data_IF_087793989204
#
_entry.id   IF_087793989204
#
_cell.length_a   1.000
_cell.length_b   1.000
_cell.length_c   1.000
_cell.angle_alpha   90.00
_cell.angle_beta   90.00
_cell.angle_gamma   90.00
#
_symmetry.space_group_name_H-M   'P 1'
#
loop_
_entity.id
_entity.type
_entity.pdbx_description
1 polymer ?
#
# COMPACT_ATOMS: atom_id res chain seq x y z
N UNK A 1 11.37 43.70 8.51
CA UNK A 1 11.15 43.31 6.96
C UNK A 1 10.18 42.08 6.77
N UNK A 2 8.78 42.53 7.66
CA UNK A 2 8.20 41.24 7.13
C UNK A 2 7.60 40.42 5.97
N UNK A 3 8.41 39.33 6.13
CA UNK A 3 8.39 38.48 5.01
C UNK A 3 6.79 38.11 4.35
N UNK A 4 5.89 38.29 3.67
CA UNK A 4 4.60 38.49 3.36
C UNK A 4 4.52 36.57 3.61
N UNK A 5 3.77 36.96 4.43
CA UNK A 5 3.42 35.10 4.74
C UNK A 5 2.74 34.38 3.43
N UNK A 6 2.08 34.75 2.92
CA UNK A 6 1.65 34.86 1.26
C UNK A 6 2.77 34.36 0.63
N UNK A 7 3.79 34.87 0.37
CA UNK A 7 4.57 34.74 -0.18
C UNK A 7 5.67 33.19 -0.18
N UNK A 8 5.94 32.65 1.46
CA UNK A 8 6.10 31.71 1.95
C UNK A 8 5.25 30.64 1.93
N UNK A 9 3.65 31.20 1.85
CA UNK A 9 3.02 29.75 1.60
C UNK A 9 3.24 29.85 -0.22
N UNK A 10 3.00 30.33 -1.18
CA UNK A 10 3.21 30.53 -2.36
C UNK A 10 4.77 29.41 -2.39
N UNK A 11 5.50 29.89 -2.31
CA UNK A 11 6.86 29.14 -2.39
C UNK A 11 6.75 27.39 -1.71
N UNK A 12 6.24 27.72 -0.27
CA UNK A 12 5.50 25.94 -0.08
C UNK A 12 4.60 24.86 -0.82
N UNK A 13 3.81 25.85 -1.53
CA UNK A 13 3.03 24.98 -2.23
C UNK A 13 3.31 24.65 -3.87
N UNK A 14 4.61 25.46 -3.96
CA UNK A 14 4.98 25.05 -5.46
C UNK A 14 6.49 24.04 -4.73
N UNK A 15 7.04 23.79 -3.66
CA UNK A 15 8.22 22.82 -2.89
C UNK A 15 7.13 21.58 -2.78
N UNK A 16 6.06 21.65 -2.22
CA UNK A 16 4.87 20.90 -2.02
C UNK A 16 4.54 19.92 -3.62
N UNK A 17 4.40 20.76 -4.91
CA UNK A 17 4.07 20.13 -6.05
C UNK A 17 5.17 19.49 -6.41
N UNK A 18 6.55 19.75 -6.04
CA UNK A 18 7.94 19.06 -6.75
C UNK A 18 7.96 17.96 -5.89
N UNK A 19 7.78 17.69 -4.87
CA UNK A 19 8.08 16.56 -4.22
C UNK A 19 7.28 15.81 -3.59
N UNK A 20 6.08 16.05 -3.15
CA UNK A 20 5.27 15.25 -3.07
C UNK A 20 4.13 14.74 -4.15
N UNK A 21 4.64 13.98 -4.80
CA UNK A 21 4.21 12.91 -5.41
C UNK A 21 3.78 12.03 -5.66
N UNK A 22 4.17 10.61 -4.71
CA UNK A 22 3.71 9.64 -4.21
C UNK A 22 2.37 9.33 -4.02
N UNK A 23 1.91 10.61 -3.20
CA UNK A 23 0.85 10.21 -2.31
C UNK A 23 -0.06 11.43 -2.65
N UNK A 24 -1.26 11.03 -3.08
CA UNK A 24 -2.48 11.58 -4.04
C UNK A 24 -3.57 11.80 -2.60
N UNK A 25 -4.07 12.90 -2.45
CA UNK A 25 -5.90 12.47 -1.84
C UNK A 25 -6.47 11.55 -2.58
N UNK A 26 -7.04 10.64 -1.57
CA UNK A 26 -8.19 10.33 -2.24
C UNK A 26 -9.28 11.22 -2.59
N UNK A 27 -9.99 11.21 -3.36
CA UNK A 27 -11.29 11.63 -3.89
C UNK A 27 -12.72 11.16 -3.41
N UNK A 28 -12.69 10.15 -2.21
CA UNK A 28 -13.83 10.04 -1.31
C UNK A 28 -13.25 11.15 -0.38
N UNK A 29 -14.57 11.86 0.77
CA UNK A 29 -14.58 12.35 1.73
C UNK A 29 -13.64 12.02 3.14
N UNK A 30 -13.27 10.94 2.65
CA UNK A 30 -11.82 10.26 3.72
C UNK A 30 -10.70 11.62 3.66
N UNK A 31 -9.92 10.95 5.36
CA UNK A 31 -8.92 11.90 5.18
C UNK A 31 -7.75 10.94 4.83
N UNK A 32 -7.28 10.17 3.58
CA UNK A 32 -6.58 9.49 3.39
C UNK A 32 -6.42 9.61 2.10
N UNK A 33 -4.83 9.16 1.79
CA UNK A 33 -4.37 9.84 0.72
C UNK A 33 -3.97 8.23 -0.26
N UNK A 34 -4.04 8.11 -1.44
CA UNK A 34 -3.74 7.22 -2.71
C UNK A 34 -2.12 6.85 -2.87
N UNK A 35 -1.62 6.35 -2.45
CA UNK A 35 -0.32 5.62 -3.23
C UNK A 35 -0.20 4.42 -4.66
N UNK A 36 0.00 5.28 -5.89
CA UNK A 36 -0.39 4.26 -6.75
C UNK A 36 1.15 2.66 -6.79
N UNK A 37 0.63 1.68 -6.94
CA UNK A 37 2.15 0.69 -7.45
C UNK A 37 1.26 0.39 -8.79
N UNK A 38 2.60 0.65 -9.42
CA UNK A 38 2.78 0.25 -11.08
C UNK A 38 3.23 -1.33 -11.13
N UNK A 39 2.08 -2.61 -11.59
CA UNK A 39 2.34 -3.49 -11.69
C UNK A 39 2.27 -4.05 -13.15
N UNK A 40 3.10 -4.86 -14.03
CA UNK A 40 3.19 -5.23 -15.40
C UNK A 40 1.64 -5.91 -15.75
N UNK A 41 1.25 -6.61 -14.69
CA UNK A 41 -0.17 -7.53 -15.03
C UNK A 41 -0.68 -7.80 -13.57
N UNK A 42 -2.22 -8.37 -13.65
CA UNK A 42 -2.18 -9.15 -12.43
C UNK A 42 -1.06 -10.26 -11.80
N UNK A 43 -0.85 -11.38 -12.71
CA UNK A 43 0.19 -12.11 -12.52
C UNK A 43 1.11 -11.79 -11.65
N UNK A 44 1.78 -10.57 -11.95
CA UNK A 44 3.33 -9.82 -11.11
C UNK A 44 2.43 -8.87 -10.07
N UNK A 45 1.31 -8.97 -9.87
CA UNK A 45 0.50 -8.56 -8.64
C UNK A 45 0.37 -9.71 -7.29
N UNK A 46 -0.37 -10.63 -8.23
CA UNK A 46 -0.28 -12.14 -7.17
C UNK A 46 1.32 -12.43 -6.98
N UNK A 47 1.98 -12.23 -6.88
CA UNK A 47 3.53 -12.56 -6.76
C UNK A 47 3.61 -11.63 -6.07
N UNK A 48 3.59 -10.11 -5.64
CA UNK A 48 3.72 -9.12 -4.90
C UNK A 48 2.78 -9.97 -3.59
N UNK A 49 1.51 -9.88 -3.65
CA UNK A 49 0.66 -10.26 -2.50
C UNK A 49 1.19 -11.70 -2.08
N UNK A 50 1.75 -12.72 -2.72
CA UNK A 50 1.91 -14.25 -2.35
C UNK A 50 3.26 -13.71 -1.42
N UNK A 51 4.15 -13.30 -2.06
CA UNK A 51 5.63 -13.00 -1.56
C UNK A 51 5.63 -12.11 -0.03
N UNK A 52 4.56 -10.96 0.00
CA UNK A 52 4.28 -10.24 1.47
C UNK A 52 3.85 -11.57 2.33
N UNK A 53 2.86 -11.97 1.73
CA UNK A 53 1.88 -13.49 2.44
C UNK A 53 3.28 -13.99 3.16
N UNK A 54 4.16 -14.41 2.56
CA UNK A 54 5.25 -15.72 3.23
C UNK A 54 6.09 -14.94 3.76
N UNK A 55 7.01 -13.24 3.56
CA UNK A 55 7.52 -12.86 4.26
C UNK A 55 6.89 -12.46 5.62
N UNK A 56 5.45 -12.20 5.66
CA UNK A 56 4.50 -12.23 7.01
C UNK A 56 4.47 -13.17 7.97
N UNK A 57 4.44 -14.98 7.29
CA UNK A 57 4.84 -15.73 7.80
C UNK A 57 5.88 -16.05 8.49
N UNK A 58 7.05 -15.93 7.82
CA UNK A 58 8.38 -16.01 8.32
C UNK A 58 8.86 -14.86 9.38
N UNK A 59 8.36 -13.91 9.21
CA UNK A 59 8.52 -12.82 10.24
C UNK A 59 7.31 -13.22 11.75
N UNK A 60 6.84 -13.62 12.03
CA UNK A 60 6.27 -14.11 12.86
C UNK A 60 6.74 -15.55 13.50
N UNK A 61 6.99 -16.51 12.47
CA UNK A 61 7.35 -18.07 13.31
C UNK A 61 8.79 -17.65 13.78
N UNK A 62 9.34 -16.41 13.32
CA UNK A 62 10.79 -15.77 13.61
C UNK A 62 10.32 -15.18 15.00
N UNK A 63 9.63 -14.44 15.21
CA UNK A 63 8.98 -13.52 15.99
C UNK A 63 9.12 -14.76 17.85
N UNK A 64 8.19 -15.51 17.22
CA UNK A 64 7.80 -16.41 17.83
C UNK A 64 9.18 -17.45 18.62
N UNK A 65 10.59 -17.37 17.81
CA UNK A 65 11.32 -18.49 18.17
C UNK A 65 12.67 -17.29 18.81
N UNK A 66 12.55 -15.96 19.19
CA UNK A 66 13.81 -15.27 19.20
C UNK A 66 13.46 -14.23 20.10
N UNK A 67 12.38 -13.84 21.16
CA UNK A 67 12.17 -13.06 21.56
C UNK A 67 12.86 -12.56 22.78
N UNK A 68 13.96 -12.48 23.22
CA UNK A 68 14.94 -12.06 23.75
C UNK A 68 15.69 -11.17 23.11
N UNK A 69 16.36 -11.27 22.24
CA UNK A 69 17.65 -10.06 21.52
C UNK A 69 17.07 -9.41 20.34
N UNK A 70 15.35 -8.90 20.31
CA UNK A 70 15.68 -8.05 18.91
C UNK A 70 14.55 -6.90 18.68
N UNK A 71 13.77 -6.64 20.34
CA UNK A 71 12.43 -5.72 20.25
C UNK A 71 13.08 -4.60 19.46
N UNK A 72 14.47 -3.73 19.10
CA UNK A 72 13.93 -2.96 17.97
C UNK A 72 14.01 -3.12 16.49
N UNK A 73 13.90 -4.39 16.42
CA UNK A 73 14.51 -4.64 14.38
C UNK A 73 13.30 -5.48 14.40
N UNK A 74 11.97 -5.49 15.13
CA UNK A 74 10.82 -6.51 14.90
C UNK A 74 10.38 -5.77 13.63
N UNK A 75 9.66 -6.27 12.45
CA UNK A 75 8.99 -6.23 11.54
C UNK A 75 7.68 -6.07 11.65
N UNK A 76 6.83 -4.88 11.86
CA UNK A 76 5.52 -4.45 11.82
C UNK A 76 4.79 -5.13 11.10
N UNK A 77 4.37 -6.85 11.04
CA UNK A 77 3.37 -7.84 10.29
C UNK A 77 2.15 -7.33 10.09
N UNK A 78 1.35 -6.92 11.12
CA UNK A 78 0.20 -5.88 11.07
C UNK A 78 -0.21 -5.08 9.71
N UNK A 79 1.13 -3.95 9.70
CA UNK A 79 0.87 -2.84 8.76
C UNK A 79 1.44 -3.65 7.54
N UNK A 80 1.93 -4.71 7.46
CA UNK A 80 2.16 -4.72 5.99
C UNK A 80 0.98 -5.83 5.60
N UNK A 81 -0.19 -6.48 6.39
CA UNK A 81 -0.44 -7.49 6.14
C UNK A 81 -2.21 -6.56 5.73
N UNK A 82 -1.95 -5.12 5.99
CA UNK A 82 -2.99 -4.29 5.89
C UNK A 82 -2.98 -3.75 4.49
N UNK A 83 -1.83 -3.61 4.35
CA UNK A 83 -1.26 -3.15 2.98
C UNK A 83 -1.89 -4.13 1.95
N UNK A 84 -1.32 -5.64 2.48
CA UNK A 84 -1.41 -6.56 1.29
C UNK A 84 -3.27 -7.09 1.49
N UNK A 85 -4.35 -6.51 1.89
CA UNK A 85 -5.50 -6.50 2.30
C UNK A 85 -5.96 -5.40 1.00
N UNK A 86 -5.45 -4.34 1.20
CA UNK A 86 -5.88 -3.39 -0.10
C UNK A 86 -5.44 -3.49 -1.25
N UNK A 87 -4.58 -4.36 -1.38
CA UNK A 87 -3.97 -4.75 -2.89
C UNK A 87 -4.89 -5.86 -3.56
N UNK A 88 -5.62 -6.82 -2.27
CA UNK A 88 -6.26 -8.07 -3.00
C UNK A 88 -7.28 -7.43 -4.13
N UNK A 89 -7.49 -7.82 -5.79
CA UNK A 89 -8.65 -7.06 -6.62
C UNK A 89 -9.65 -8.00 -6.34
N UNK A 90 -10.60 -8.16 -5.09
CA UNK A 90 -11.98 -8.67 -4.58
C UNK A 90 -12.74 -8.76 -5.79
N UNK A 91 -13.04 -7.59 -6.55
CA UNK A 91 -14.25 -7.45 -7.55
C UNK A 91 -14.39 -7.89 -8.52
N UNK A 92 -12.82 -8.06 -9.54
CA UNK A 92 -11.78 -8.32 -10.25
C UNK A 92 -12.08 -10.34 -10.38
N UNK A 93 -11.85 -10.89 -9.01
CA UNK A 93 -11.47 -12.17 -8.98
C UNK A 93 -13.33 -12.27 -8.75
N UNK A 94 -14.51 -11.73 -7.84
CA UNK A 94 -15.65 -11.71 -8.10
C UNK A 94 -16.36 -11.61 -9.93
N UNK A 95 -15.97 -11.18 -10.59
CA UNK A 95 -16.31 -10.88 -12.08
C UNK A 95 -15.47 -11.73 -13.04
N UNK A 96 -14.32 -12.35 -12.23
CA UNK A 96 -13.29 -13.98 -13.46
C UNK A 96 -14.85 -15.03 -12.96
N UNK A 97 -15.00 -15.21 -11.86
CA UNK A 97 -16.54 -16.19 -11.49
C UNK A 97 -17.70 -16.39 -12.40
N UNK A 98 -18.08 -15.24 -12.23
CA UNK A 98 -18.72 -15.49 -13.32
C UNK A 98 -18.79 -14.98 -14.96
N UNK A 99 -17.63 -14.85 -15.65
CA UNK A 99 -16.78 -15.24 -16.75
C UNK A 99 -16.62 -16.80 -16.59
N UNK A 100 -15.95 -17.74 -15.77
CA UNK A 100 -16.00 -19.00 -15.63
C UNK A 100 -17.68 -19.66 -15.81
N UNK A 101 -18.44 -18.98 -15.24
CA UNK A 101 -19.85 -20.06 -15.29
C UNK A 101 -20.59 -19.52 -16.61
N UNK A 102 -20.34 -18.07 -17.20
CA UNK A 102 -21.04 -18.17 -18.33
C UNK A 102 -19.67 -19.28 -19.71
N UNK A 103 -18.84 -19.26 -19.47
CA UNK A 103 -18.20 -19.97 -20.61
C UNK A 103 -18.51 -21.56 -20.02
N UNK A 104 -18.56 -21.81 -19.00
CA UNK A 104 -19.14 -23.36 -19.27
C UNK A 104 -20.22 -24.13 -19.39
N UNK A 105 -21.76 -22.77 -19.80
CA UNK A 105 -22.35 -22.89 -20.06
C UNK A 105 -23.10 -22.78 -21.80
#
# INVERSE_FOLDING_TARGET
METNEMETLSRLKKLTALHFRTLKPANDKSETYIAQIKVLNYFELGCIITDMLKLSILALDHDMNNVAEKKNQSINVGLILEIVVQMFPLEEFEFLSCVEEVIQH
#
